data_IF_744916821393
#
_entry.id   IF_744916821393
#
_cell.length_a   1.000
_cell.length_b   1.000
_cell.length_c   1.000
_cell.angle_alpha   90.00
_cell.angle_beta   90.00
_cell.angle_gamma   90.00
#
_symmetry.space_group_name_H-M   'P 1'
#
loop_
_entity.id
_entity.type
_entity.pdbx_description
1 polymer ?
#
# COMPACT_ATOMS: atom_id res chain seq x y z
N UNK A 1 19.10 -15.23 0.18
CA UNK A 1 19.24 -16.64 -0.82
C UNK A 1 20.34 -17.13 -0.47
N UNK A 2 20.51 -18.26 -0.39
CA UNK A 2 22.24 -18.79 -0.39
C UNK A 2 22.30 -20.00 -0.67
N UNK A 3 22.87 -20.22 -2.40
CA UNK A 3 23.36 -21.39 -2.71
C UNK A 3 24.41 -22.05 -2.77
N UNK A 4 24.68 -23.15 -2.72
CA UNK A 4 25.41 -23.86 -2.37
C UNK A 4 25.70 -25.39 -3.71
N UNK A 5 26.74 -25.07 -4.36
CA UNK A 5 26.95 -26.05 -5.51
C UNK A 5 28.33 -26.55 -5.25
N UNK A 6 28.20 -28.48 -4.70
CA UNK A 6 29.41 -29.00 -4.54
C UNK A 6 29.06 -30.34 -4.87
N UNK A 7 30.10 -31.14 -4.45
CA UNK A 7 30.16 -32.79 -5.16
C UNK A 7 30.82 -33.96 -4.07
N UNK A 8 29.75 -34.33 -3.56
CA UNK A 8 30.32 -35.73 -2.41
C UNK A 8 30.28 -37.06 -3.20
N UNK A 9 31.25 -37.86 -2.76
CA UNK A 9 31.84 -39.09 -2.90
C UNK A 9 30.43 -40.12 -2.21
N UNK A 10 30.00 -39.77 -1.37
CA UNK A 10 28.72 -40.35 -0.57
C UNK A 10 27.44 -39.81 -0.53
N UNK A 11 26.40 -40.65 -0.65
CA UNK A 11 25.44 -39.84 -0.71
C UNK A 11 24.86 -39.04 0.76
N UNK A 12 24.57 -38.37 0.65
CA UNK A 12 23.79 -37.48 2.21
C UNK A 12 22.76 -36.88 2.19
N UNK A 13 21.87 -37.18 2.72
CA UNK A 13 19.85 -36.68 2.35
C UNK A 13 20.13 -35.29 3.05
N UNK A 14 19.21 -34.52 2.71
CA UNK A 14 18.91 -33.41 3.43
C UNK A 14 17.50 -33.32 3.63
N UNK A 15 16.94 -32.59 4.39
CA UNK A 15 16.07 -33.12 5.25
C UNK A 15 15.01 -31.11 5.04
N UNK A 16 13.62 -31.25 4.64
CA UNK A 16 13.18 -29.71 5.21
C UNK A 16 13.28 -29.48 6.55
N UNK A 17 14.06 -28.22 6.53
CA UNK A 17 14.00 -27.67 7.96
C UNK A 17 15.80 -28.05 8.37
N UNK A 18 16.40 -28.79 7.51
CA UNK A 18 18.00 -28.74 7.45
C UNK A 18 18.67 -27.33 7.73
N UNK A 19 19.65 -27.03 7.96
CA UNK A 19 20.18 -25.55 7.86
C UNK A 19 21.83 -25.39 7.97
N UNK A 20 22.28 -24.45 7.42
CA UNK A 20 23.67 -24.02 7.64
C UNK A 20 24.04 -22.48 8.06
N UNK A 21 24.99 -22.33 8.90
CA UNK A 21 25.65 -21.35 9.46
C UNK A 21 26.30 -20.74 8.35
N UNK A 22 25.68 -19.38 8.10
CA UNK A 22 27.10 -18.59 6.79
C UNK A 22 27.11 -16.64 8.00
N UNK A 23 28.43 -17.08 7.96
CA UNK A 23 28.37 -15.35 8.73
C UNK A 23 27.78 -14.71 9.72
N UNK A 24 26.88 -15.76 11.06
CA UNK A 24 26.99 -15.80 11.88
C UNK A 24 24.75 -15.81 11.40
N UNK A 25 24.65 -16.03 10.19
CA UNK A 25 23.14 -15.89 10.29
C UNK A 25 22.91 -17.31 9.77
N UNK A 26 21.30 -17.78 9.84
CA UNK A 26 21.15 -18.90 9.73
C UNK A 26 20.56 -19.14 8.70
N UNK A 27 20.36 -20.62 7.23
CA UNK A 27 20.28 -20.68 6.01
C UNK A 27 19.38 -21.58 6.41
N UNK A 28 17.80 -22.07 5.69
CA UNK A 28 16.99 -23.29 6.29
C UNK A 28 16.53 -23.75 4.40
N UNK A 29 16.75 -24.87 4.56
CA UNK A 29 16.73 -25.89 3.35
C UNK A 29 14.74 -25.96 3.36
N UNK A 30 14.05 -24.86 2.84
CA UNK A 30 12.48 -25.51 2.62
C UNK A 30 11.63 -25.98 1.95
N UNK A 31 12.67 -26.77 1.12
CA UNK A 31 12.50 -27.88 -0.08
C UNK A 31 12.53 -29.04 0.51
N UNK A 32 11.95 -30.11 -0.06
CA UNK A 32 12.36 -31.13 -0.32
C UNK A 32 13.58 -31.46 -1.12
N UNK A 33 14.71 -31.59 -0.85
CA UNK A 33 15.84 -31.61 -2.06
C UNK A 33 16.58 -33.21 -2.14
N UNK A 34 16.94 -33.37 -3.24
CA UNK A 34 17.73 -34.72 -3.71
C UNK A 34 18.70 -33.78 -4.79
N UNK A 35 19.68 -34.45 -4.19
CA UNK A 35 21.11 -33.95 -4.76
C UNK A 35 21.10 -34.95 -6.52
N UNK A 36 21.48 -34.85 -7.19
CA UNK A 36 22.19 -35.61 -9.00
C UNK A 36 22.49 -36.66 -8.55
N UNK A 37 22.40 -37.58 -8.76
CA UNK A 37 23.52 -38.77 -8.41
C UNK A 37 24.03 -39.17 -10.21
N UNK A 38 25.44 -38.60 -10.16
CA UNK A 38 26.19 -39.01 -11.34
C UNK A 38 26.86 -40.44 -11.82
N UNK A 39 27.06 -41.28 -10.61
CA UNK A 39 27.60 -42.41 -10.52
C UNK A 39 26.89 -43.25 -8.88
N UNK A 40 27.75 -44.54 -9.30
CA UNK A 40 27.33 -45.16 -8.06
C UNK A 40 28.22 -44.75 -6.92
N UNK A 41 28.85 -43.68 -6.75
CA UNK A 41 29.78 -43.07 -5.73
C UNK A 41 29.94 -41.66 -6.02
N UNK A 42 29.31 -40.86 -6.63
CA UNK A 42 29.23 -39.19 -7.12
C UNK A 42 28.17 -39.18 -7.39
N UNK A 43 27.81 -37.60 -6.22
CA UNK A 43 26.80 -37.04 -5.76
C UNK A 43 26.79 -35.45 -5.93
N UNK A 44 26.16 -35.17 -6.79
CA UNK A 44 26.21 -33.21 -7.32
C UNK A 44 25.23 -32.76 -6.42
N UNK A 45 25.77 -31.62 -5.61
CA UNK A 45 24.20 -31.12 -4.99
C UNK A 45 24.24 -29.58 -5.49
N UNK A 46 23.37 -28.78 -5.50
CA UNK A 46 22.94 -27.72 -6.07
C UNK A 46 21.96 -27.15 -5.06
N UNK A 47 22.00 -26.41 -3.91
CA UNK A 47 21.16 -26.76 -2.94
C UNK A 47 20.67 -25.24 -2.42
N UNK A 48 19.43 -24.73 -2.34
CA UNK A 48 18.93 -23.49 -2.07
C UNK A 48 18.75 -23.39 -0.49
N UNK A 49 19.30 -22.69 0.40
CA UNK A 49 19.24 -22.70 1.65
C UNK A 49 18.79 -21.03 1.80
N UNK A 50 17.41 -20.86 2.04
CA UNK A 50 16.74 -19.16 2.15
C UNK A 50 16.91 -18.65 3.73
N UNK A 51 17.14 -17.59 3.19
CA UNK A 51 17.08 -16.65 5.09
C UNK A 51 15.54 -16.80 5.57
N UNK A 52 15.72 -16.40 6.64
CA UNK A 52 14.78 -16.43 8.03
C UNK A 52 13.20 -15.33 7.49
N UNK A 53 13.34 -14.91 6.49
CA UNK A 53 12.16 -14.05 5.87
C UNK A 53 11.40 -15.24 4.78
N UNK A 54 12.26 -16.03 4.63
CA UNK A 54 11.56 -17.13 3.76
C UNK A 54 10.57 -18.29 4.56
N UNK A 55 10.88 -18.18 5.82
CA UNK A 55 10.22 -19.25 7.03
C UNK A 55 8.97 -18.84 6.99
N UNK A 56 8.06 -17.25 7.02
CA UNK A 56 6.97 -17.21 6.65
C UNK A 56 6.00 -17.98 5.37
N UNK A 57 7.37 -18.06 4.71
CA UNK A 57 5.96 -19.10 3.42
C UNK A 57 5.90 -20.53 4.09
N UNK A 58 5.91 -20.64 4.98
CA UNK A 58 5.34 -22.10 5.88
C UNK A 58 4.19 -21.76 6.33
N UNK A 59 3.45 -20.58 6.84
CA UNK A 59 2.69 -20.84 7.55
C UNK A 59 1.58 -20.03 6.50
N UNK A 60 0.21 -20.52 6.58
CA UNK A 60 -1.03 -19.26 6.19
C UNK A 60 -1.56 -18.60 6.94
N UNK A 61 -1.67 -17.64 6.50
CA UNK A 61 -2.29 -16.35 7.02
C UNK A 61 -3.72 -16.99 7.28
N UNK A 62 -4.29 -16.79 8.31
CA UNK A 62 -5.33 -17.60 9.60
C UNK A 62 -6.09 -16.38 10.23
N UNK A 63 -7.49 -16.29 10.37
CA UNK A 63 -8.55 -15.30 11.02
C UNK A 63 -9.07 -16.24 11.49
N UNK A 64 -8.98 -16.33 12.78
CA UNK A 64 -10.20 -17.55 13.20
C UNK A 64 -10.69 -18.96 12.33
N UNK A 65 -9.62 -19.46 11.87
CA UNK A 65 -8.97 -20.74 11.39
C UNK A 65 -9.75 -20.70 9.80
N UNK A 66 -10.04 -19.63 9.48
CA UNK A 66 -10.05 -19.03 7.93
C UNK A 66 -9.57 -18.95 7.20
N UNK A 67 -8.96 -18.88 6.61
CA UNK A 67 -7.84 -19.13 5.20
C UNK A 67 -8.33 -18.07 4.19
N UNK A 68 -9.33 -17.56 4.33
CA UNK A 68 -10.36 -16.59 3.10
C UNK A 68 -11.12 -15.52 3.60
N UNK A 69 -10.46 -14.57 3.82
CA UNK A 69 -11.19 -13.32 4.74
C UNK A 69 -11.19 -11.88 4.03
N UNK A 70 -11.43 -11.20 4.20
CA UNK A 70 -11.38 -9.57 4.18
C UNK A 70 -10.90 -9.26 5.30
N UNK A 71 -9.86 -8.18 6.07
CA UNK A 71 -9.91 -7.69 7.18
C UNK A 71 -9.41 -6.33 6.97
N UNK A 72 -10.15 -5.26 7.77
CA UNK A 72 -10.15 -4.09 7.82
C UNK A 72 -9.61 -3.35 9.21
N UNK A 73 -8.22 -2.99 8.60
CA UNK A 73 -7.51 -2.52 10.53
C UNK A 73 -6.21 -1.43 10.04
N UNK A 74 -5.71 -1.48 11.29
CA UNK A 74 -4.93 -0.45 10.90
C UNK A 74 -3.18 -1.74 10.12
N UNK A 75 -2.00 -0.98 9.74
CA UNK A 75 -1.39 -1.71 9.62
C UNK A 75 -0.24 -3.05 10.62
N UNK A 76 -0.94 -1.89 11.66
CA UNK A 76 -0.02 -2.66 13.01
C UNK A 76 -1.19 -4.13 13.23
N UNK A 77 -2.08 -3.97 13.58
CA UNK A 77 -2.90 -5.07 13.56
C UNK A 77 -2.60 -6.19 12.12
N UNK A 78 -3.02 -6.08 10.88
CA UNK A 78 -2.31 -6.58 10.49
C UNK A 78 -0.68 -7.61 10.18
N UNK A 79 -0.02 -6.50 10.32
CA UNK A 79 1.53 -7.04 10.84
C UNK A 79 1.81 -8.27 11.55
N UNK A 80 0.80 -7.47 13.11
CA UNK A 80 0.58 -8.81 14.20
C UNK A 80 0.17 -10.03 13.91
N UNK A 81 -1.25 -9.88 13.00
CA UNK A 81 -1.62 -11.01 12.34
C UNK A 81 -0.79 -12.50 11.65
N UNK A 82 -0.43 -11.78 10.61
CA UNK A 82 1.07 -12.32 9.91
C UNK A 82 1.91 -12.92 11.48
N UNK A 83 2.72 -12.19 12.13
CA UNK A 83 3.75 -12.46 13.70
C UNK A 83 2.82 -13.65 14.07
N UNK A 84 1.30 -13.37 14.29
CA UNK A 84 0.35 -14.53 15.13
C UNK A 84 0.80 -16.34 14.57
N UNK A 85 0.39 -15.93 13.27
CA UNK A 85 0.37 -17.08 11.96
C UNK A 85 2.03 -17.69 11.91
N UNK A 86 2.85 -17.40 12.11
CA UNK A 86 4.04 -17.62 12.05
C UNK A 86 4.17 -18.27 13.38
N UNK A 87 4.28 -17.39 14.16
CA UNK A 87 4.44 -18.18 15.38
C UNK A 87 3.13 -19.33 16.13
N UNK A 88 2.05 -19.25 15.37
CA UNK A 88 1.06 -20.73 15.60
C UNK A 88 1.99 -21.88 15.26
N UNK A 89 2.64 -22.16 13.75
CA UNK A 89 3.01 -23.19 12.93
C UNK A 89 4.82 -23.53 13.89
N UNK A 90 4.77 -22.58 14.38
CA UNK A 90 6.28 -22.64 14.88
C UNK A 90 5.98 -22.90 16.92
N UNK A 91 5.55 -22.97 16.98
CA UNK A 91 4.73 -23.19 18.66
C UNK A 91 5.69 -22.10 19.47
N UNK A 92 5.75 -20.98 19.03
CA UNK A 92 6.90 -19.71 19.84
C UNK A 92 6.13 -18.43 20.00
N UNK A 93 6.67 -17.89 20.72
CA UNK A 93 6.62 -16.38 20.61
C UNK A 93 7.51 -15.47 20.43
N UNK A 94 8.31 -16.06 19.62
CA UNK A 94 9.83 -15.55 19.34
C UNK A 94 9.45 -14.62 18.11
N UNK A 95 8.67 -14.48 17.18
CA UNK A 95 8.44 -13.45 16.26
C UNK A 95 7.64 -12.12 16.63
N UNK A 96 8.06 -11.34 16.68
CA UNK A 96 7.08 -9.97 16.88
C UNK A 96 7.42 -8.86 15.96
N UNK A 97 6.12 -7.98 16.23
CA UNK A 97 5.96 -6.94 15.08
C UNK A 97 7.36 -5.69 16.44
N UNK A 98 7.82 -4.81 14.96
CA UNK A 98 9.30 -3.61 15.29
C UNK A 98 8.20 -2.34 14.78
N UNK A 99 9.15 -1.83 14.18
CA UNK A 99 8.78 -0.49 13.99
C UNK A 99 7.82 -0.72 12.67
N UNK A 100 6.33 -0.43 12.95
CA UNK A 100 5.30 -0.10 12.05
C UNK A 100 4.64 1.59 11.15
N UNK A 101 4.81 1.62 10.01
CA UNK A 101 3.67 3.05 10.11
C UNK A 101 2.84 3.46 10.48
N UNK A 102 2.93 4.54 11.32
CA UNK A 102 1.38 4.96 10.90
C UNK A 102 0.15 5.64 10.12
N UNK A 103 -0.72 4.76 9.82
CA UNK A 103 -1.46 5.36 8.19
C UNK A 103 -3.31 4.87 9.26
N UNK A 104 -4.39 5.23 8.37
CA UNK A 104 -5.30 5.26 8.41
C UNK A 104 -5.73 3.47 7.85
N UNK A 105 -6.84 2.82 8.42
CA UNK A 105 -7.36 1.44 8.16
C UNK A 105 -7.46 1.33 6.54
N UNK A 106 -7.22 -0.03 6.33
CA UNK A 106 -7.28 -0.40 4.84
C UNK A 106 -7.63 -1.53 5.06
N UNK A 107 -9.22 -2.31 4.17
CA UNK A 107 -9.18 -3.30 4.10
C UNK A 107 -8.52 -4.19 3.10
N UNK A 108 -7.70 -5.28 3.26
CA UNK A 108 -6.79 -6.93 2.48
C UNK A 108 -7.83 -7.84 2.76
N UNK A 109 -7.94 -8.36 1.45
CA UNK A 109 -8.13 -9.66 1.53
C UNK A 109 -7.35 -10.28 1.03
N UNK A 110 -7.48 -11.55 2.25
CA UNK A 110 -6.76 -13.18 2.45
C UNK A 110 -7.19 -13.92 1.64
N UNK A 111 -6.89 -14.43 0.69
CA UNK A 111 -7.34 -15.35 0.32
C UNK A 111 -6.54 -16.87 -0.17
N UNK A 112 -6.50 -17.99 0.59
CA UNK A 112 -5.67 -18.91 0.60
C UNK A 112 -4.14 -18.29 0.92
N UNK A 113 -3.48 -17.72 1.11
CA UNK A 113 -2.01 -16.68 0.75
C UNK A 113 -1.34 -17.58 2.30
N UNK A 114 -0.10 -17.65 1.81
CA UNK A 114 0.75 -17.74 2.89
C UNK A 114 1.52 -16.32 3.56
N UNK A 115 1.68 -16.30 4.85
CA UNK A 115 2.14 -15.28 5.89
C UNK A 115 3.23 -14.04 4.73
N UNK A 116 4.68 -14.81 4.31
CA UNK A 116 5.19 -14.04 3.11
C UNK A 116 4.40 -13.21 1.96
N UNK A 117 3.58 -13.73 1.01
CA UNK A 117 2.45 -13.09 0.29
C UNK A 117 1.89 -12.21 0.96
N UNK A 118 0.85 -13.08 1.96
CA UNK A 118 0.15 -11.71 2.31
C UNK A 118 1.27 -10.54 3.33
N UNK A 119 1.87 -11.01 3.85
CA UNK A 119 3.00 -9.31 3.92
C UNK A 119 3.40 -8.82 2.82
N UNK A 120 3.15 -9.23 1.44
CA UNK A 120 3.77 -8.23 0.29
C UNK A 120 2.28 -7.55 0.35
N UNK A 121 1.02 -7.93 0.31
CA UNK A 121 -0.13 -7.32 0.10
C UNK A 121 0.09 -6.57 1.02
N UNK A 122 0.20 -6.29 2.23
CA UNK A 122 0.23 -5.76 3.15
C UNK A 122 1.04 -4.34 2.90
N UNK A 123 2.38 -4.70 2.16
CA UNK A 123 3.59 -3.54 2.02
C UNK A 123 2.86 -2.82 0.98
N UNK A 124 2.15 -3.86 0.09
CA UNK A 124 1.66 -3.08 -1.31
C UNK A 124 0.70 -2.17 -1.00
N UNK A 125 -0.31 -2.59 0.15
CA UNK A 125 -1.42 -1.67 0.10
C UNK A 125 -1.39 -0.69 0.72
N UNK A 126 -0.26 -0.77 1.69
CA UNK A 126 0.09 0.84 2.38
C UNK A 126 1.45 1.47 1.47
N UNK A 127 1.67 0.86 0.62
CA UNK A 127 3.12 1.01 -0.06
C UNK A 127 4.34 1.67 0.79
N UNK A 128 4.70 0.60 1.29
CA UNK A 128 5.43 0.24 2.52
C UNK A 128 6.54 -0.66 1.92
N UNK A 129 7.70 -0.52 2.39
CA UNK A 129 8.55 -2.30 2.34
C UNK A 129 8.67 -2.61 3.68
N UNK A 130 9.16 -3.92 3.84
CA UNK A 130 9.17 -4.93 5.22
C UNK A 130 10.50 -5.47 5.15
N UNK A 131 10.71 -5.77 6.11
CA UNK A 131 12.24 -6.35 6.95
C UNK A 131 12.66 -7.00 7.63
N UNK A 132 12.87 -8.07 7.87
CA UNK A 132 13.06 -8.59 9.19
C UNK A 132 14.60 -8.99 9.81
N UNK A 133 14.82 -8.56 11.06
CA UNK A 133 15.53 -8.09 11.94
C UNK A 133 15.39 -9.39 13.17
N UNK A 134 16.41 -10.59 13.22
CA UNK A 134 16.34 -11.54 13.63
C UNK A 134 14.84 -12.05 13.62
N UNK A 135 14.16 -11.99 14.32
CA UNK A 135 12.68 -12.44 14.90
C UNK A 135 11.59 -11.49 14.45
N UNK A 136 12.30 -9.98 14.43
CA UNK A 136 11.11 -8.86 14.27
C UNK A 136 10.70 -8.09 12.68
N UNK A 137 9.98 -8.20 12.84
CA UNK A 137 9.17 -7.85 11.78
C UNK A 137 9.16 -6.31 11.52
N UNK A 138 9.60 -5.92 10.29
CA UNK A 138 9.17 -4.34 10.54
C UNK A 138 8.48 -3.86 9.12
N UNK A 139 7.92 -2.93 8.94
CA UNK A 139 6.80 -2.35 7.93
C UNK A 139 7.04 -0.74 8.28
N UNK A 140 7.81 -0.75 7.47
CA UNK A 140 8.22 0.97 6.81
C UNK A 140 9.03 1.08 5.42
N UNK A 141 9.76 2.46 5.50
CA UNK A 141 10.58 3.00 4.46
C UNK A 141 11.79 2.33 5.07
N UNK A 142 12.81 1.33 4.42
CA UNK A 142 13.58 1.08 4.80
C UNK A 142 14.65 1.37 4.08
N UNK A 143 15.07 3.06 5.06
CA UNK A 143 16.52 3.44 4.65
C UNK A 143 16.90 3.76 5.90
N UNK A 144 18.15 3.75 5.79
CA UNK A 144 19.28 3.86 7.00
C UNK A 144 20.45 4.24 7.00
N UNK A 145 21.36 4.64 8.00
CA UNK A 145 22.53 5.44 8.33
C UNK A 145 22.73 6.59 7.13
N UNK A 146 23.93 6.35 7.29
CA UNK A 146 24.65 7.71 6.68
C UNK A 146 25.35 7.27 4.80
N UNK A 147 24.59 8.42 4.23
CA UNK A 147 25.19 7.92 2.43
C UNK A 147 26.20 7.51 2.27
N UNK A 148 26.87 6.00 2.12
CA UNK A 148 28.09 5.56 2.01
C UNK A 148 27.96 6.43 0.45
N UNK A 149 29.58 6.75 0.03
CA UNK A 149 29.83 7.51 -1.18
C UNK A 149 30.61 6.39 -2.11
N UNK A 150 30.18 6.03 -3.26
CA UNK A 150 30.21 5.05 -3.96
C UNK A 150 30.29 5.32 -5.43
N UNK A 151 31.59 5.36 -5.88
CA UNK A 151 31.76 5.66 -7.44
C UNK A 151 33.27 4.43 -8.20
N UNK A 152 33.28 4.95 -9.50
CA UNK A 152 34.08 4.15 -10.27
C UNK A 152 35.41 4.20 -9.77
N UNK A 153 36.50 3.38 -9.25
CA UNK A 153 37.49 3.48 -8.66
C UNK A 153 37.38 3.68 -6.79
N UNK A 154 36.55 3.68 -6.43
CA UNK A 154 35.90 4.18 -5.34
C UNK A 154 34.66 2.93 -4.73
N UNK A 155 35.13 1.83 -4.44
CA UNK A 155 34.63 0.69 -4.50
C UNK A 155 33.71 0.26 -5.13
N UNK A 156 33.54 0.58 -6.67
CA UNK A 156 32.58 0.16 -7.84
C UNK A 156 33.75 -0.16 -8.77
N UNK A 157 33.02 -1.04 -9.58
CA UNK A 157 33.74 -1.57 -10.70
C UNK A 157 32.71 -0.57 -11.95
N UNK A 158 31.38 -0.60 -12.02
CA UNK A 158 30.89 -0.09 -13.33
C UNK A 158 29.68 0.20 -12.49
N UNK A 159 28.62 1.23 -12.89
CA UNK A 159 28.10 1.69 -12.70
C UNK A 159 26.99 1.59 -14.25
N UNK A 160 25.48 0.64 -13.92
CA UNK A 160 24.77 0.91 -15.01
C UNK A 160 23.20 1.02 -14.81
N UNK A 161 22.35 2.00 -15.59
CA UNK A 161 21.07 2.35 -14.72
C UNK A 161 20.80 1.10 -15.69
N UNK A 162 19.75 0.13 -14.78
CA UNK A 162 18.89 -0.88 -15.28
C UNK A 162 18.00 -0.73 -16.18
N UNK A 163 17.64 -0.62 -17.11
CA UNK A 163 16.57 -0.42 -18.14
C UNK A 163 15.04 -1.23 -17.54
N UNK A 164 14.30 -0.57 -16.41
CA UNK A 164 13.29 -1.07 -16.47
C UNK A 164 12.05 -0.56 -17.26
N UNK A 165 12.03 -1.51 -18.22
CA UNK A 165 11.14 -1.36 -19.43
C UNK A 165 9.82 -1.04 -19.05
N UNK A 166 9.40 -1.44 -17.78
CA UNK A 166 8.05 -1.33 -17.41
C UNK A 166 8.30 0.10 -16.27
N UNK A 167 9.39 1.22 -16.07
CA UNK A 167 8.98 1.94 -15.04
C UNK A 167 8.55 2.82 -15.69
N UNK A 168 6.97 3.42 -15.05
CA UNK A 168 5.89 4.21 -15.54
C UNK A 168 6.69 5.77 -15.61
N UNK A 169 6.62 6.47 -16.90
CA UNK A 169 7.45 7.70 -17.06
C UNK A 169 6.15 8.35 -17.58
N UNK A 170 6.19 9.70 -17.45
CA UNK A 170 5.58 11.06 -18.11
C UNK A 170 6.20 12.06 -17.75
N UNK A 171 5.81 13.19 -18.77
CA UNK A 171 6.66 14.54 -18.67
C UNK A 171 5.44 15.46 -18.48
N UNK A 172 4.35 15.07 -19.18
CA UNK A 172 2.91 16.16 -18.97
C UNK A 172 1.67 15.13 -18.25
N UNK A 173 1.45 15.29 -17.47
CA UNK A 173 -0.22 14.77 -16.44
C UNK A 173 -1.34 15.71 -16.54
N UNK A 174 -2.26 15.13 -17.42
CA UNK A 174 -3.88 15.28 -17.16
C UNK A 174 -4.45 14.37 -15.88
N UNK A 175 -4.01 15.11 -14.88
CA UNK A 175 -4.89 14.68 -13.68
C UNK A 175 -6.58 14.88 -13.66
N UNK A 176 -7.20 13.88 -13.52
CA UNK A 176 -8.73 13.80 -13.97
C UNK A 176 -9.71 13.41 -12.30
N UNK A 177 -9.78 14.92 -12.07
CA UNK A 177 -10.58 14.62 -10.62
C UNK A 177 -12.12 14.21 -10.90
N UNK A 178 -12.79 13.69 -9.74
CA UNK A 178 -14.07 13.59 -10.82
C UNK A 178 -15.07 14.15 -11.32
N UNK A 179 -15.92 12.97 -11.27
CA UNK A 179 -17.28 13.22 -11.68
C UNK A 179 -18.42 13.46 -10.96
N UNK A 180 -18.04 13.82 -9.84
CA UNK A 180 -19.18 13.50 -8.54
C UNK A 180 -19.28 15.10 -8.26
N UNK A 181 -21.04 15.37 -8.49
CA UNK A 181 -21.36 16.70 -7.93
C UNK A 181 -20.88 18.02 -8.78
N UNK A 182 -20.68 17.05 -10.22
CA UNK A 182 -20.25 18.52 -11.10
C UNK A 182 -21.67 18.74 -11.89
N UNK A 183 -22.44 18.99 -12.45
CA UNK A 183 -23.64 19.91 -13.25
C UNK A 183 -22.33 20.35 -14.43
N UNK A 184 -22.14 20.04 -15.96
CA UNK A 184 -21.26 20.53 -16.79
C UNK A 184 -21.78 21.67 -17.16
N UNK A 185 -23.32 22.33 -17.17
CA UNK A 185 -23.56 23.31 -17.34
C UNK A 185 -23.57 24.74 -16.24
N UNK A 186 -23.19 24.33 -15.19
CA UNK A 186 -22.88 25.07 -14.35
C UNK A 186 -21.42 25.39 -13.70
N UNK A 187 -20.27 24.21 -13.74
CA UNK A 187 -19.08 24.17 -13.89
C UNK A 187 -18.49 24.77 -14.85
N UNK A 188 -19.07 24.34 -16.06
CA UNK A 188 -18.29 24.46 -17.43
C UNK A 188 -17.59 23.25 -18.24
N UNK A 189 -17.33 22.16 -17.20
CA UNK A 189 -16.18 20.75 -17.50
C UNK A 189 -17.29 19.74 -17.01
N UNK A 190 -16.86 18.15 -17.19
CA UNK A 190 -18.15 17.24 -17.02
C UNK A 190 -17.13 16.60 -15.73
N UNK A 191 -16.00 17.28 -15.67
CA UNK A 191 -14.93 16.43 -14.61
C UNK A 191 -14.02 17.58 -13.49
N UNK A 192 -13.87 17.11 -12.63
CA UNK A 192 -13.08 18.43 -11.47
C UNK A 192 -11.99 18.44 -12.20
N UNK A 193 -11.69 19.71 -12.46
CA UNK A 193 -9.73 20.20 -13.05
C UNK A 193 -9.45 20.62 -11.94
N UNK A 194 -7.99 21.43 -12.28
CA UNK A 194 -7.42 22.43 -11.59
C UNK A 194 -7.30 23.91 -11.38
N UNK A 195 -7.39 24.64 -10.21
CA UNK A 195 -7.78 26.07 -10.22
C UNK A 195 -7.37 26.78 -11.91
N UNK A 196 -7.87 27.55 -12.09
CA UNK A 196 -8.01 28.32 -13.46
C UNK A 196 -8.08 27.31 -14.26
N UNK A 197 -8.96 26.45 -14.88
CA UNK A 197 -8.79 26.02 -15.64
C UNK A 197 -7.99 25.44 -16.43
N UNK A 198 -6.90 24.87 -15.85
CA UNK A 198 -5.67 24.01 -15.82
C UNK A 198 -5.71 22.79 -15.99
N UNK A 199 -5.94 22.13 -17.63
CA UNK A 199 -5.84 21.12 -18.07
C UNK A 199 -4.62 19.86 -17.36
N UNK A 200 -3.42 20.53 -17.90
CA UNK A 200 -2.53 19.24 -17.15
C UNK A 200 -1.37 20.16 -16.88
N UNK A 201 0.30 19.46 -15.55
CA UNK A 201 0.84 19.55 -15.86
C UNK A 201 1.99 19.10 -16.00
N UNK A 202 3.34 19.70 -16.09
CA UNK A 202 4.53 19.52 -16.60
C UNK A 202 6.00 19.36 -15.78
N UNK A 203 6.32 18.19 -15.93
CA UNK A 203 7.50 18.31 -15.68
C UNK A 203 8.87 17.48 -16.63
N UNK A 204 9.82 18.13 -16.21
CA UNK A 204 10.89 16.73 -16.94
C UNK A 204 11.02 17.07 -18.52
N UNK A 205 10.84 17.98 -19.13
CA UNK A 205 9.79 18.62 -20.59
C UNK A 205 11.48 18.39 -21.10
N UNK A 206 12.42 19.00 -20.55
CA UNK A 206 14.05 18.29 -21.54
C UNK A 206 13.84 16.80 -21.98
N UNK A 207 13.16 16.01 -21.85
CA UNK A 207 13.32 14.53 -22.20
C UNK A 207 12.05 14.67 -22.95
N UNK A 208 11.68 15.71 -23.59
CA UNK A 208 10.49 14.98 -24.71
C UNK A 208 8.80 15.34 -24.07
N UNK A 209 8.17 15.52 -24.47
CA UNK A 209 6.81 15.61 -23.77
C UNK A 209 6.02 13.96 -24.03
N UNK A 210 5.35 13.55 -23.30
CA UNK A 210 5.25 11.85 -23.02
C UNK A 210 4.17 12.38 -22.23
N UNK A 211 2.76 11.97 -22.64
CA UNK A 211 1.76 12.45 -21.43
C UNK A 211 1.12 11.27 -21.26
N UNK A 212 0.48 11.60 -20.00
CA UNK A 212 -0.39 10.49 -19.25
C UNK A 212 -1.47 11.01 -18.79
N UNK A 213 -2.64 10.56 -18.67
CA UNK A 213 -4.05 10.83 -17.62
C UNK A 213 -4.01 9.80 -16.64
N UNK A 214 -4.22 10.42 -15.20
CA UNK A 214 -4.68 9.86 -14.11
C UNK A 214 -6.00 9.95 -13.64
N UNK A 215 -6.51 8.66 -13.54
CA UNK A 215 -8.34 9.50 -12.74
C UNK A 215 -8.15 8.53 -11.51
N UNK A 216 -7.44 7.19 -11.31
CA UNK A 216 -7.80 6.42 -9.99
C UNK A 216 -7.46 7.06 -9.00
N UNK A 217 -5.96 7.91 -8.77
CA UNK A 217 -5.47 8.77 -7.74
C UNK A 217 -6.29 9.82 -7.27
N UNK A 218 -7.65 10.50 -8.30
CA UNK A 218 -7.94 11.58 -8.28
C UNK A 218 -9.94 11.20 -8.53
N UNK A 219 -10.34 9.91 -7.97
CA UNK A 219 -11.41 9.93 -8.56
C UNK A 219 -12.66 10.29 -7.07
N UNK A 220 -11.49 10.11 -6.00
CA UNK A 220 -12.31 10.71 -4.76
C UNK A 220 -12.14 12.18 -4.31
N UNK A 221 -11.57 12.91 -5.24
CA UNK A 221 -11.62 14.41 -4.97
C UNK A 221 -12.44 14.68 -6.00
N UNK A 222 -13.88 15.74 -5.25
CA UNK A 222 -14.58 16.33 -5.94
C UNK A 222 -15.53 17.41 -4.70
N UNK A 223 -16.00 18.16 -5.91
CA UNK A 223 -16.81 19.00 -4.52
C UNK A 223 -17.42 18.84 -3.40
N UNK A 224 -17.35 18.65 -2.57
CA UNK A 224 -18.05 18.24 -1.63
C UNK A 224 -18.12 18.69 -0.03
N UNK A 225 -19.35 18.66 0.60
CA UNK A 225 -18.92 19.19 2.21
C UNK A 225 -19.08 18.05 2.96
N UNK A 226 -18.02 17.88 3.72
CA UNK A 226 -18.53 16.61 5.26
C UNK A 226 -18.86 17.46 6.38
N UNK A 227 -20.44 16.91 6.42
CA UNK A 227 -21.57 16.87 7.24
C UNK A 227 -21.66 16.55 8.22
N UNK A 228 -22.29 17.06 9.85
CA UNK A 228 -21.75 16.34 10.95
C UNK A 228 -23.73 16.37 11.40
N UNK A 229 -24.19 14.84 11.73
CA UNK A 229 -25.32 15.05 12.24
C UNK A 229 -25.62 15.51 13.80
N UNK A 230 -26.37 16.57 13.46
CA UNK A 230 -26.70 17.11 14.88
C UNK A 230 -27.93 16.11 15.77
N UNK A 231 -28.63 15.96 15.11
CA UNK A 231 -30.31 14.94 15.95
C UNK A 231 -30.61 14.23 14.82
N UNK A 232 -31.07 12.49 15.24
CA UNK A 232 -31.95 11.52 14.66
C UNK A 232 -33.16 11.67 15.09
N UNK A 233 -34.15 11.34 14.80
CA UNK A 233 -35.37 11.04 14.32
C UNK A 233 -35.93 9.86 13.71
N UNK A 234 -36.75 9.42 14.60
CA UNK A 234 -37.50 8.00 13.62
C UNK A 234 -39.27 8.11 13.81
N UNK A 235 -39.72 7.31 12.94
CA UNK A 235 -40.80 7.22 12.89
C UNK A 235 -41.70 6.01 12.40
N UNK A 236 -42.26 5.08 12.87
CA UNK A 236 -42.80 4.11 12.40
C UNK A 236 -44.28 4.36 11.55
N UNK A 237 -44.24 3.57 10.59
CA UNK A 237 -45.33 4.05 9.26
C UNK A 237 -45.18 1.94 8.73
N UNK A 238 -47.01 1.88 8.57
CA UNK A 238 -47.33 1.22 8.02
C UNK A 238 -47.24 1.04 6.28
N UNK A 239 -46.41 0.07 5.64
CA UNK A 239 -46.68 -0.15 4.79
C UNK A 239 -47.75 -0.41 3.63
N UNK A 240 -47.84 -0.33 2.35
CA UNK A 240 -48.33 -0.96 1.39
C UNK A 240 -48.90 -2.55 1.39
N UNK A 241 -47.53 -3.28 1.98
CA UNK A 241 -48.01 -4.58 2.04
C UNK A 241 -48.48 -4.90 3.36
N UNK A 242 -48.70 -4.09 3.96
CA UNK A 242 -49.49 -3.88 6.09
C UNK A 242 -48.11 -4.05 6.76
N UNK A 243 -46.95 -4.13 6.60
CA UNK A 243 -46.36 -4.42 7.72
C UNK A 243 -45.43 -3.08 8.40
N UNK A 244 -45.23 -3.39 9.88
CA UNK A 244 -44.86 -2.00 9.89
C UNK A 244 -43.35 -2.38 9.46
N UNK A 245 -42.72 -0.63 9.12
CA UNK A 245 -41.42 -0.40 9.09
C UNK A 245 -40.80 0.98 9.28
N UNK A 246 -40.15 1.23 10.00
CA UNK A 246 -39.04 2.60 10.78
C UNK A 246 -38.74 3.35 9.58
N UNK A 247 -38.70 4.38 9.58
CA UNK A 247 -38.44 5.91 8.67
C UNK A 247 -37.20 6.10 9.66
N UNK A 248 -35.99 6.57 8.96
CA UNK A 248 -34.86 7.31 9.83
C UNK A 248 -34.76 9.16 9.20
N UNK A 249 -34.43 9.37 9.98
CA UNK A 249 -34.40 11.04 9.37
C UNK A 249 -33.03 11.28 10.69
N UNK A 250 -32.24 12.52 9.77
CA UNK A 250 -31.03 12.93 10.66
C UNK A 250 -30.93 14.52 10.02
N UNK A 251 -30.69 15.75 10.78
CA UNK A 251 -30.29 16.93 10.81
C UNK A 251 -29.27 17.19 10.30
N UNK A 252 -28.11 18.37 10.12
CA UNK A 252 -26.81 19.08 10.27
C UNK A 252 -27.21 20.31 10.58
N UNK A 253 -27.09 21.05 11.92
CA UNK A 253 -27.56 22.39 11.98
C UNK A 253 -26.18 23.27 11.66
N UNK A 254 -24.91 22.58 11.20
CA UNK A 254 -24.52 23.29 9.92
C UNK A 254 -24.55 23.37 8.89
N UNK A 255 -25.64 22.95 8.31
CA UNK A 255 -25.76 22.63 6.87
C UNK A 255 -26.48 24.31 6.33
N UNK A 256 -25.42 25.43 5.85
CA UNK A 256 -25.91 26.20 5.16
C UNK A 256 -26.66 27.17 4.14
N UNK A 257 -27.18 25.54 3.44
CA UNK A 257 -28.49 25.79 2.05
C UNK A 257 -28.82 24.57 2.06
N UNK A 258 -30.20 24.77 1.04
CA UNK A 258 -31.35 23.67 0.72
C UNK A 258 -30.52 23.08 -0.42
N UNK A 259 -30.56 22.05 -0.14
CA UNK A 259 -30.03 20.43 -0.91
C UNK A 259 -30.60 20.85 -2.49
N UNK A 260 -31.96 21.02 -2.08
CA UNK A 260 -33.08 20.73 -3.26
C UNK A 260 -32.16 21.73 -4.28
N UNK A 261 -32.01 22.93 -3.75
CA UNK A 261 -31.31 23.64 -4.86
C UNK A 261 -30.31 23.73 -5.71
N UNK A 262 -29.61 22.50 -5.41
CA UNK A 262 -28.59 21.82 -5.75
C UNK A 262 -29.17 20.37 -6.92
N UNK A 263 -29.76 20.24 -6.95
CA UNK A 263 -30.37 19.10 -7.38
C UNK A 263 -29.55 18.66 -8.97
N UNK A 264 -29.26 18.10 -9.69
CA UNK A 264 -28.57 17.20 -10.80
C UNK A 264 -29.99 16.92 -11.30
N UNK A 265 -30.26 16.94 -12.65
CA UNK A 265 -31.66 16.35 -13.61
C UNK A 265 -30.87 15.13 -13.75
N UNK A 266 -31.32 14.27 -13.43
CA UNK A 266 -31.87 12.65 -13.56
C UNK A 266 -30.86 11.74 -12.62
N UNK A 267 -30.52 12.21 -11.62
CA UNK A 267 -29.88 11.67 -10.06
C UNK A 267 -30.99 11.96 -8.96
N UNK A 268 -30.88 10.98 -8.51
CA UNK A 268 -31.48 11.00 -6.97
C UNK A 268 -29.99 11.36 -6.46
N UNK A 269 -30.28 11.77 -5.35
CA UNK A 269 -29.39 12.49 -3.72
C UNK A 269 -29.24 11.34 -3.04
N UNK A 270 -28.24 11.23 -2.40
CA UNK A 270 -27.59 10.40 -1.78
C UNK A 270 -26.44 10.86 -0.52
N UNK A 271 -26.44 10.33 0.27
CA UNK A 271 -25.56 10.47 1.64
C UNK A 271 -24.53 9.24 1.49
N UNK A 272 -23.30 9.45 2.05
CA UNK A 272 -22.36 8.25 2.51
C UNK A 272 -21.53 8.75 4.20
N UNK A 273 -21.90 7.66 4.67
CA UNK A 273 -21.26 8.24 5.92
C UNK A 273 -20.11 8.05 6.38
N UNK A 274 -19.06 9.06 6.82
CA UNK A 274 -17.60 8.27 6.81
C UNK A 274 -17.35 7.94 8.52
N UNK A 275 -18.17 8.37 8.71
CA UNK A 275 -18.09 8.22 10.54
C UNK A 275 -18.76 7.03 11.17
N UNK A 276 -18.83 6.54 12.53
CA UNK A 276 -20.21 5.73 13.29
C UNK A 276 -20.41 4.20 12.92
N UNK A 277 -21.11 3.90 13.24
CA UNK A 277 -21.61 2.24 12.75
C UNK A 277 -22.11 2.24 11.19
N UNK A 278 -22.46 3.69 10.56
CA UNK A 278 -22.96 3.68 9.53
C UNK A 278 -21.64 3.55 7.97
N UNK A 279 -20.20 3.85 8.50
CA UNK A 279 -19.32 4.77 7.94
C UNK A 279 -19.23 3.38 6.64
N UNK A 280 -18.84 4.06 5.94
CA UNK A 280 -18.76 3.59 4.24
C UNK A 280 -20.20 3.18 4.12
N UNK A 281 -21.64 3.12 4.27
CA UNK A 281 -22.73 2.97 3.68
C UNK A 281 -23.04 4.33 3.12
N UNK A 282 -23.94 3.36 1.90
CA UNK A 282 -24.77 4.64 0.98
C UNK A 282 -25.88 4.62 1.01
N UNK A 283 -26.43 5.67 1.64
CA UNK A 283 -27.81 5.62 0.93
C UNK A 283 -28.54 6.76 0.48
N UNK A 284 -29.67 5.98 -0.45
CA UNK A 284 -30.29 7.15 -1.42
C UNK A 284 -31.11 8.28 0.10
N UNK A 285 -31.01 9.42 -0.58
CA UNK A 285 -31.95 10.63 0.85
C UNK A 285 -32.86 11.67 0.24
N UNK A 286 -33.95 11.81 1.03
CA UNK A 286 -35.01 12.85 1.01
C UNK A 286 -34.55 13.97 1.20
N UNK A 287 -34.56 15.31 0.98
CA UNK A 287 -34.80 16.57 2.08
C UNK A 287 -35.66 17.08 2.12
N UNK A 288 -35.88 17.47 3.47
CA UNK A 288 -37.47 18.53 4.10
C UNK A 288 -36.79 19.46 4.71
N UNK A 289 -37.24 20.67 3.35
CA UNK A 289 -36.80 21.68 3.43
C UNK A 289 -37.48 22.84 4.64
N UNK A 290 -38.54 22.44 5.20
CA UNK A 290 -39.35 22.73 6.25
C UNK A 290 -39.17 22.29 7.88
N UNK A 291 -38.40 21.01 7.68
CA UNK A 291 -37.73 20.59 9.06
C UNK A 291 -36.58 20.42 9.03
N UNK A 292 -35.88 21.09 7.77
CA UNK A 292 -34.69 21.01 7.91
C UNK A 292 -33.56 19.66 8.32
N UNK A 293 -34.70 18.51 7.44
CA UNK A 293 -34.08 16.64 8.32
C UNK A 293 -33.44 16.07 6.74
N UNK A 294 -32.46 15.33 6.27
CA UNK A 294 -32.95 14.06 5.54
C UNK A 294 -33.74 13.14 6.24
N UNK A 295 -34.59 12.27 4.91
CA UNK A 295 -35.04 11.04 4.93
C UNK A 295 -34.32 10.27 4.56
N UNK A 296 -33.69 9.12 5.68
CA UNK A 296 -32.83 8.08 4.73
C UNK A 296 -33.80 6.98 4.04
N UNK A 297 -33.95 6.76 2.54
CA UNK A 297 -34.53 6.19 2.00
C UNK A 297 -34.80 4.41 2.53
N UNK A 298 -35.90 4.08 2.60
CA UNK A 298 -35.88 2.50 3.71
C UNK A 298 -35.33 1.75 2.76
N UNK A 299 -34.49 0.50 2.82
CA UNK A 299 -33.86 -0.28 2.09
C UNK A 299 -34.50 -1.89 2.03
N UNK A 300 -34.45 -2.74 1.76
CA UNK A 300 -34.91 -4.26 2.04
C UNK A 300 -34.49 -5.10 1.48
N UNK A 301 -33.58 -5.87 1.36
CA UNK A 301 -32.44 -6.69 0.57
C UNK A 301 -32.96 -7.97 0.89
N UNK A 302 -33.71 -8.21 2.10
CA UNK A 302 -34.80 -9.79 1.47
C UNK A 302 -36.12 -9.35 2.18
N UNK A 303 -37.08 -10.20 2.21
CA UNK A 303 -38.50 -10.18 2.21
C UNK A 303 -38.78 -9.95 3.84
N UNK A 304 -39.00 -8.64 4.21
CA UNK A 304 -39.46 -8.32 5.58
C UNK A 304 -38.25 -7.97 6.38
N UNK A 305 -37.18 -8.14 6.27
CA UNK A 305 -35.55 -7.15 6.42
C UNK A 305 -35.46 -6.44 6.07
N UNK A 306 -35.00 -5.06 7.14
CA UNK A 306 -35.16 -3.53 6.92
C UNK A 306 -33.67 -3.89 7.52
N UNK A 307 -32.43 -2.86 6.10
CA UNK A 307 -31.10 -3.01 5.96
C UNK A 307 -30.79 -1.99 7.32
N UNK A 308 -31.93 -0.90 8.10
CA UNK A 308 -31.39 -0.68 9.10
C UNK A 308 -32.42 -1.01 9.70
N UNK A 309 -31.76 -1.84 11.20
CA UNK A 309 -32.60 -1.93 12.30
C UNK A 309 -34.24 -3.07 12.41
N UNK A 310 -33.61 -4.01 12.21
CA UNK A 310 -34.05 -5.27 12.99
C UNK A 310 -33.33 -5.36 14.25
N UNK A 311 -33.22 -5.25 15.50
CA UNK A 311 -32.62 -4.70 16.79
C UNK A 311 -31.68 -3.77 16.83
N UNK A 312 -31.68 -2.84 16.41
CA UNK A 312 -30.93 -1.09 16.94
C UNK A 312 -29.28 -1.15 16.45
N UNK A 313 -29.13 -2.21 15.94
CA UNK A 313 -27.50 -1.89 15.74
C UNK A 313 -26.82 -1.15 14.53
N UNK A 314 -27.46 -0.78 13.70
CA UNK A 314 -26.43 0.35 12.30
C UNK A 314 -27.81 1.16 12.23
N UNK A 315 -27.40 2.65 12.64
CA UNK A 315 -28.69 3.72 12.57
C UNK A 315 -27.28 5.14 12.86
N UNK A 316 -27.50 6.39 12.16
CA UNK A 316 -26.91 7.42 12.35
C UNK A 316 -27.19 8.30 13.83
N UNK A 317 -25.70 8.14 14.13
CA UNK A 317 -25.78 9.08 15.80
C UNK A 317 -25.55 10.69 15.45
N UNK A 318 -25.58 11.01 16.50
CA UNK A 318 -25.28 12.48 16.75
C UNK A 318 -23.86 12.59 16.80
N UNK A 319 -22.90 13.42 16.19
CA UNK A 319 -21.68 13.83 15.75
C UNK A 319 -21.15 12.60 14.12
N UNK A 320 -21.91 12.05 14.42
CA UNK A 320 -21.12 10.98 12.76
C UNK A 320 -21.09 12.50 11.63
N UNK A 321 -20.20 11.67 11.09
CA UNK A 321 -19.67 12.38 9.49
C UNK A 321 -20.68 11.83 8.23
N UNK A 322 -21.13 12.72 7.51
CA UNK A 322 -21.25 12.05 5.84
C UNK A 322 -20.95 13.17 4.86
N UNK A 323 -21.37 12.71 3.55
CA UNK A 323 -21.16 13.46 2.37
C UNK A 323 -22.28 12.83 1.48
N UNK A 324 -22.62 14.51 1.41
CA UNK A 324 -23.66 14.10 0.31
C UNK A 324 -23.05 14.47 -1.13
N UNK A 325 -24.21 13.64 -1.78
CA UNK A 325 -23.26 13.20 -3.62
C UNK A 325 -24.61 13.49 -4.53
N UNK A 326 -24.72 13.17 -5.77
CA UNK A 326 -25.42 13.00 -6.93
C UNK A 326 -26.60 14.74 -6.87
N UNK A 327 -25.84 15.74 -6.11
CA UNK A 327 -26.36 16.95 -6.25
C UNK A 327 -24.74 18.24 -6.46
N UNK A 328 -25.07 19.18 -7.25
CA UNK A 328 -24.25 20.15 -6.83
C UNK A 328 -24.01 20.45 -5.77
N UNK A 329 -22.94 21.51 -5.54
CA UNK A 329 -22.60 22.05 -4.48
C UNK A 329 -22.54 23.42 -4.55
N UNK A 330 -22.85 24.55 -3.71
CA UNK A 330 -21.83 26.11 -3.59
C UNK A 330 -21.06 26.10 -4.29
N UNK A 331 -20.76 27.09 -4.42
CA UNK A 331 -19.23 28.07 -5.50
C UNK A 331 -18.20 27.29 -4.74
N UNK A 332 -18.25 28.23 -3.64
CA UNK A 332 -17.40 27.66 -2.90
C UNK A 332 -16.18 26.50 -2.58
N UNK A 333 -17.33 25.26 -2.23
CA UNK A 333 -16.42 23.82 -2.49
C UNK A 333 -16.28 23.33 -3.77
N UNK A 334 -16.28 23.79 -4.96
CA UNK A 334 -15.68 23.81 -6.07
C UNK A 334 -14.07 24.19 -6.04
N UNK A 335 -14.14 25.59 -5.47
CA UNK A 335 -12.50 26.34 -5.44
C UNK A 335 -11.69 25.49 -4.26
N UNK A 336 -12.28 24.73 -3.15
CA UNK A 336 -12.03 23.60 -2.42
C UNK A 336 -11.52 22.24 -2.51
N UNK A 337 -12.49 21.75 -3.57
CA UNK A 337 -12.03 20.91 -4.06
C UNK A 337 -10.76 21.09 -5.45
N UNK A 338 -11.03 21.96 -6.12
CA UNK A 338 -9.57 22.65 -6.93
C UNK A 338 -8.16 22.37 -6.46
N UNK A 339 -8.15 23.19 -5.29
CA UNK A 339 -7.22 23.22 -4.64
C UNK A 339 -6.61 21.65 -3.63
N UNK A 340 -7.45 20.35 -3.20
CA UNK A 340 -7.10 19.45 -2.34
C UNK A 340 -6.65 18.75 -4.17
N UNK A 341 -7.35 18.83 -5.02
CA UNK A 341 -6.94 18.23 -6.32
C UNK A 341 -5.01 18.53 -6.85
N UNK A 342 -5.16 19.89 -6.44
CA UNK A 342 -3.52 20.68 -6.58
C UNK A 342 -3.15 20.30 -5.43
N UNK A 343 -2.87 19.93 -4.43
CA UNK A 343 -2.15 19.08 -3.00
C UNK A 343 -2.01 17.55 -3.56
N UNK A 344 -2.77 17.31 -4.04
CA UNK A 344 -3.02 15.48 -4.23
C UNK A 344 -2.30 15.34 -5.61
N UNK A 345 -1.98 16.24 -6.85
CA UNK A 345 -1.58 16.18 -7.92
C UNK A 345 0.01 17.14 -7.68
N UNK A 346 0.33 17.68 -6.87
CA UNK A 346 1.63 17.88 -6.30
C UNK A 346 2.03 16.41 -5.76
N UNK A 347 1.54 15.69 -4.89
CA UNK A 347 1.82 14.84 -3.98
C UNK A 347 2.11 13.53 -5.15
N UNK A 348 1.09 13.39 -6.22
CA UNK A 348 1.91 12.83 -7.04
C UNK A 348 2.73 13.16 -7.82
N UNK A 349 3.11 13.76 -8.88
CA UNK A 349 4.44 14.91 -9.25
C UNK A 349 5.20 14.16 -8.74
N UNK A 350 5.75 14.83 -7.28
CA UNK A 350 6.96 14.45 -6.37
C UNK A 350 6.82 12.97 -6.32
N UNK A 351 5.54 11.65 -6.49
CA UNK A 351 6.15 10.70 -6.18
C UNK A 351 6.46 9.86 -7.23
N UNK A 352 6.24 10.38 -8.84
CA UNK A 352 7.16 10.05 -9.82
C UNK A 352 7.54 10.84 -10.56
N UNK A 353 8.31 11.75 -9.56
CA UNK A 353 9.51 12.68 -10.16
C UNK A 353 10.52 12.09 -9.68
N UNK A 354 10.43 11.54 -8.87
CA UNK A 354 11.94 10.38 -8.08
C UNK A 354 11.96 9.29 -9.62
N UNK A 355 13.14 9.72 -10.26
CA UNK A 355 13.68 8.15 -11.15
C UNK A 355 13.62 7.51 -10.31
N UNK A 356 12.90 6.17 -10.81
CA UNK A 356 12.82 4.76 -9.81
C UNK A 356 13.90 4.11 -10.59
N UNK A 357 14.87 4.84 -11.63
CA UNK A 357 15.94 4.10 -11.73
C UNK A 357 16.58 2.69 -10.73
N UNK A 358 16.62 1.94 -11.17
CA UNK A 358 17.64 1.12 -10.36
C UNK A 358 18.90 0.71 -11.28
N UNK A 359 20.04 0.81 -10.18
CA UNK A 359 21.57 0.85 -10.36
C UNK A 359 22.18 0.07 -10.31
N UNK A 360 22.48 -1.08 -11.52
CA UNK A 360 23.31 -1.92 -11.42
C UNK A 360 24.57 -1.77 -11.01
N UNK A 361 25.76 -2.33 -9.67
CA UNK A 361 26.70 -1.48 -9.91
C UNK A 361 27.66 -3.21 -9.42
N UNK A 362 28.86 -3.65 -10.17
CA UNK A 362 29.62 -4.19 -9.45
C UNK A 362 30.47 -3.80 -8.86
N UNK A 363 30.83 -4.63 -7.77
CA UNK A 363 31.71 -3.97 -6.27
C UNK A 363 32.66 -4.53 -6.44
N UNK A 364 33.80 -3.72 -5.38
CA UNK A 364 35.10 -4.31 -5.67
C UNK A 364 35.32 -4.77 -4.17
N UNK A 365 34.81 -6.12 -4.04
CA UNK A 365 35.37 -6.73 -3.09
C UNK A 365 36.25 -6.55 -2.15
N UNK A 366 37.43 -6.13 -2.44
CA UNK A 366 38.35 -5.84 -2.33
C UNK A 366 38.64 -4.33 -1.65
N UNK A 367 38.41 -3.39 -2.16
CA UNK A 367 38.13 -2.26 -1.38
C UNK A 367 36.89 -2.43 -0.29
N UNK A 368 35.57 -3.25 -0.69
CA UNK A 368 34.88 -3.18 0.37
C UNK A 368 35.07 -3.76 1.56
N UNK A 369 36.34 -4.66 1.63
CA UNK A 369 37.27 -5.30 2.77
C UNK A 369 37.84 -4.48 3.26
N UNK A 370 38.52 -3.79 2.86
CA UNK A 370 39.92 -3.05 3.46
C UNK A 370 39.21 -1.40 3.79
N UNK A 371 37.99 -1.55 3.49
CA UNK A 371 37.28 -0.11 4.03
C UNK A 371 36.22 -0.91 5.40
N UNK A 372 35.89 -2.00 5.55
CA UNK A 372 35.32 -2.56 6.26
C UNK A 372 33.37 -2.32 6.11
N UNK A 373 33.15 -2.01 4.52
CA UNK A 373 31.97 -1.97 4.20
C UNK A 373 31.58 -2.95 3.85
N UNK A 374 29.71 -3.12 4.98
CA UNK A 374 29.30 -4.16 4.70
C UNK A 374 27.90 -3.43 3.77
N UNK A 375 27.50 -4.34 2.97
CA UNK A 375 26.47 -3.65 2.08
C UNK A 375 25.16 -4.37 2.80
N UNK A 376 24.35 -3.82 3.51
CA UNK A 376 23.10 -4.31 3.94
C UNK A 376 21.82 -3.10 2.73
N UNK A 377 20.47 -3.96 3.14
CA UNK A 377 19.56 -3.70 2.41
C UNK A 377 19.31 -2.16 3.45
N UNK A 378 18.56 -1.40 2.62
CA UNK A 378 18.35 -0.30 2.94
C UNK A 378 19.01 1.11 3.65
N UNK A 379 20.26 0.33 3.31
CA UNK A 379 21.70 1.54 3.29
C UNK A 379 21.52 2.28 2.63
N UNK A 380 21.85 3.73 2.66
CA UNK A 380 22.14 4.81 2.01
C UNK A 380 22.83 5.17 1.21
N UNK A 381 23.41 5.55 0.67
CA UNK A 381 24.38 5.65 -0.54
C UNK A 381 24.67 6.44 -1.26
N UNK A 382 25.61 7.29 -2.18
CA UNK A 382 25.92 8.59 -2.95
C UNK A 382 26.24 8.05 -4.00
N UNK A 383 26.22 7.71 -5.06
CA UNK A 383 26.84 7.12 -6.26
C UNK A 383 27.71 8.37 -7.25
N UNK A 384 28.90 8.35 -7.06
CA UNK A 384 28.80 9.30 -7.74
C UNK A 384 29.98 8.81 -8.93
N UNK A 385 29.44 9.81 -10.02
CA UNK A 385 29.96 9.49 -11.55
C UNK A 385 29.36 11.50 -12.16
N UNK A 386 30.37 12.14 -12.56
CA UNK A 386 30.11 13.47 -12.88
C UNK A 386 29.71 13.36 -14.34
N UNK A 387 30.41 12.52 -15.24
CA UNK A 387 29.84 12.31 -16.67
C UNK A 387 28.32 11.54 -16.79
N UNK A 388 27.98 10.56 -15.92
CA UNK A 388 26.52 9.97 -15.37
C UNK A 388 25.54 10.84 -15.31
N UNK A 389 25.54 11.36 -14.35
CA UNK A 389 24.64 12.09 -13.93
C UNK A 389 25.22 13.89 -14.08
N UNK A 390 23.42 14.45 -14.35
CA UNK A 390 23.81 15.63 -14.60
C UNK A 390 24.21 16.81 -13.20
N UNK A 391 23.96 16.04 -12.29
CA UNK A 391 24.38 16.88 -10.90
C UNK A 391 25.57 16.59 -10.33
N UNK A 392 26.36 15.47 -11.21
CA UNK A 392 27.65 14.99 -10.90
C UNK A 392 27.96 13.51 -9.78
N UNK A 393 26.81 13.76 -8.99
CA UNK A 393 26.17 12.63 -8.62
C UNK A 393 24.66 12.33 -7.34
N UNK A 394 24.42 11.09 -6.82
CA UNK A 394 22.72 10.69 -7.05
C UNK A 394 23.12 9.96 -5.69
N UNK A 395 21.55 10.49 -4.82
CA UNK A 395 21.34 9.41 -3.46
C UNK A 395 20.65 8.80 -3.79
N UNK A 396 20.89 7.61 -3.32
CA UNK A 396 20.01 6.20 -3.80
C UNK A 396 20.27 5.53 -2.66
N UNK A 397 19.66 4.05 -2.19
CA UNK A 397 19.75 2.91 -1.51
C UNK A 397 19.54 1.33 -1.96
N UNK A 398 20.48 0.69 -1.04
CA UNK A 398 20.36 -1.06 -1.65
C UNK A 398 19.35 -1.06 -1.63
N UNK A 399 19.44 -1.86 -2.55
CA UNK A 399 17.79 -2.60 -2.36
C UNK A 399 17.92 -4.52 -2.66
N UNK A 400 19.29 -4.57 -3.35
CA UNK A 400 19.83 -5.86 -3.26
C UNK A 400 21.02 -6.11 -3.28
N UNK A 401 21.55 -7.03 -3.03
CA UNK A 401 22.70 -7.55 -2.68
C UNK A 401 23.00 -9.02 -3.07
N UNK A 402 24.40 -9.26 -3.94
CA UNK A 402 24.33 -10.56 -4.47
C UNK A 402 25.70 -10.40 -4.26
N UNK A 403 26.51 -11.96 -3.86
CA UNK A 403 28.10 -12.07 -3.58
C UNK A 403 28.24 -13.69 -3.95
N UNK A 404 29.14 -13.89 -4.77
CA UNK A 404 30.07 -14.65 -4.36
C UNK A 404 30.60 -15.10 -2.94
N UNK A 405 30.94 -16.74 -2.78
CA UNK A 405 30.74 -17.26 -1.06
C UNK A 405 32.45 -17.34 -1.50
N UNK A 406 32.87 -17.57 -2.35
CA UNK A 406 34.49 -17.62 -2.60
C UNK A 406 35.28 -16.39 -2.23
N UNK A 407 34.38 -15.34 -2.19
CA UNK A 407 34.98 -13.90 -1.92
C UNK A 407 35.07 -13.90 0.01
N UNK A 408 35.70 -13.56 0.41
CA UNK A 408 36.22 -13.80 1.80
C UNK A 408 35.54 -12.15 2.18
N UNK A 409 34.59 -12.13 3.35
CA UNK A 409 34.22 -11.06 3.24
C UNK A 409 35.44 -10.34 4.64
N UNK A 410 36.10 -11.20 5.24
CA UNK A 410 37.06 -10.33 6.19
C UNK A 410 38.72 -11.03 5.10
N UNK A 411 39.22 -10.10 4.89
CA UNK A 411 41.18 -10.41 4.23
C UNK A 411 41.88 -10.49 5.74
N UNK A 412 41.72 -11.98 6.21
CA UNK A 412 42.45 -11.90 7.82
C UNK A 412 44.06 -11.85 6.92
N UNK A 413 44.55 -10.20 6.87
CA UNK A 413 45.96 -10.27 6.82
C UNK A 413 46.65 -11.03 8.12
N UNK A 414 47.59 -12.20 7.92
CA UNK A 414 48.43 -12.72 8.77
C UNK A 414 49.50 -11.39 9.08
N UNK A 415 49.85 -11.22 10.35
CA UNK A 415 50.67 -10.38 11.06
C UNK A 415 52.05 -11.02 9.84
N UNK A 416 53.04 -10.30 9.59
CA UNK A 416 54.34 -10.30 9.13
C UNK A 416 55.15 -10.09 10.43
#
# INVERSE_FOLDING_TARGET
MLNLSFTLFEYVGLEVNDYILFEGQRFTLLINYRPKKKSTIEYQYDVPFYGIESELKKALVLLEEETSFSLDDTPAVHLQLIVDNINRIKNSNAWTIGQVISSARKTITYDAVNCFDGLKKLAETYETEWWVEGTTLNLSRCEHGTPLELGYGQGLKSLLKDENEHAFFFTRLYPLGSTRNIDRSVYGSKRLHLPGDIRYVEQNTHLGIVEYSEEAAFKDIYPRRVGTVSAVRTEEVTGEDGNPFVIYYFSDSGLTFNPNDYEIAGLVKHSIFESGELNGRDFEVNWNAQTSEFEIITQFPEAGAQLLGAGGVMIPQTGDKYVLYNLRMPSEYYALAEQELLAAVADFLQKYSMDTAVYKAASDYVYFSENNIHPVIGRRVKLLSPEYFASGSRESRIVSVSRKLGNPSVIRRMPR
#
